data_IF_735929110387
#
_entry.id   IF_735929110387
#
_cell.length_a   1.000
_cell.length_b   1.000
_cell.length_c   1.000
_cell.angle_alpha   90.00
_cell.angle_beta   90.00
_cell.angle_gamma   90.00
#
_symmetry.space_group_name_H-M   'P 1'
#
loop_
_entity.id
_entity.type
_entity.pdbx_description
1 polymer ?
#
# COMPACT_ATOMS: atom_id res chain seq x y z
N UNK A 1 8.77 -19.23 2.16
CA UNK A 1 8.83 -18.83 3.52
C UNK A 1 8.83 -17.79 3.34
N UNK A 2 7.58 -17.08 4.32
CA UNK A 2 7.31 -15.85 4.39
C UNK A 2 7.88 -15.44 5.28
N UNK A 3 9.07 -14.38 5.49
CA UNK A 3 9.80 -13.85 6.28
C UNK A 3 9.56 -13.47 7.54
N UNK A 4 9.97 -13.70 8.71
CA UNK A 4 9.09 -13.71 10.34
C UNK A 4 9.81 -11.83 10.01
N UNK A 5 10.86 -11.46 9.21
CA UNK A 5 10.81 -9.92 9.07
C UNK A 5 9.90 -8.91 8.66
N UNK A 6 9.04 -9.44 8.13
CA UNK A 6 7.61 -8.59 7.45
C UNK A 6 6.52 -8.58 8.31
N UNK A 7 6.50 -9.99 9.05
CA UNK A 7 5.41 -9.32 10.34
C UNK A 7 5.89 -8.14 11.34
N UNK A 8 7.00 -8.73 11.83
CA UNK A 8 7.85 -7.50 12.74
C UNK A 8 7.58 -5.81 12.31
N UNK A 9 7.84 -5.61 11.49
CA UNK A 9 7.81 -4.19 10.73
C UNK A 9 6.21 -4.08 10.60
N UNK A 10 5.31 -4.60 9.93
CA UNK A 10 3.66 -4.30 9.89
C UNK A 10 3.41 -4.05 11.93
N UNK A 11 3.95 -4.80 12.37
CA UNK A 11 3.35 -4.66 13.74
C UNK A 11 4.10 -3.39 14.60
N UNK A 12 5.50 -3.16 14.17
CA UNK A 12 5.44 -1.90 14.87
C UNK A 12 5.07 -0.76 14.20
N UNK A 13 4.50 -0.58 12.78
CA UNK A 13 4.08 0.38 11.97
C UNK A 13 2.25 0.51 12.87
N UNK A 14 1.59 -0.66 12.97
CA UNK A 14 0.35 -0.88 13.98
C UNK A 14 0.20 -0.15 15.47
N UNK A 15 1.15 -0.23 15.70
CA UNK A 15 1.51 -0.19 17.35
C UNK A 15 1.54 1.69 17.28
N UNK A 16 2.35 1.79 16.11
CA UNK A 16 2.53 3.28 16.15
C UNK A 16 1.28 4.02 15.50
N UNK A 17 0.14 3.62 14.55
CA UNK A 17 -1.17 3.71 14.54
C UNK A 17 -1.80 4.08 15.53
N UNK A 18 -2.02 2.83 16.21
CA UNK A 18 -2.88 2.28 17.53
C UNK A 18 -2.24 3.61 19.06
N UNK A 19 -1.09 3.65 18.89
CA UNK A 19 -1.03 4.48 20.53
C UNK A 19 -1.15 5.84 20.45
N UNK A 20 -1.53 6.80 19.48
CA UNK A 20 -1.62 8.27 19.29
C UNK A 20 -2.87 8.49 19.47
N UNK A 21 -4.06 7.37 19.94
CA UNK A 21 -5.79 7.72 20.06
C UNK A 21 -5.69 7.41 21.65
N UNK A 22 -5.53 7.95 22.51
CA UNK A 22 -5.72 7.86 23.70
C UNK A 22 -6.80 9.21 23.98
N UNK A 23 -7.99 9.05 23.34
CA UNK A 23 -8.83 9.82 24.23
C UNK A 23 -9.60 8.89 24.86
N UNK A 24 -10.06 9.36 26.06
CA UNK A 24 -11.06 8.50 27.24
C UNK A 24 -12.60 9.12 26.76
N UNK A 25 -13.20 7.61 26.26
CA UNK A 25 -14.67 7.86 26.29
C UNK A 25 -15.31 7.11 26.22
N UNK A 26 -16.37 6.86 27.25
CA UNK A 26 -17.35 5.57 27.79
C UNK A 26 -18.39 5.94 27.17
N UNK A 27 -18.85 4.31 26.75
CA UNK A 27 -20.40 4.04 26.21
C UNK A 27 -20.80 4.26 24.44
N UNK A 28 -20.76 3.27 24.13
CA UNK A 28 -21.67 2.44 23.35
C UNK A 28 -21.18 1.71 22.46
N UNK A 29 -20.69 0.45 22.72
CA UNK A 29 -20.48 -0.83 21.42
C UNK A 29 -21.15 -0.93 20.28
N UNK A 30 -21.05 -0.07 19.45
CA UNK A 30 -21.62 -0.63 18.19
C UNK A 30 -20.51 -1.37 17.49
N UNK A 31 -20.77 -2.77 17.51
CA UNK A 31 -20.22 -3.76 16.42
C UNK A 31 -19.20 -3.30 15.26
N UNK A 32 -18.79 -2.34 15.23
CA UNK A 32 -17.95 -2.39 14.02
C UNK A 32 -16.99 -3.24 13.71
N UNK A 33 -16.69 -4.19 12.85
CA UNK A 33 -15.87 -5.04 12.42
C UNK A 33 -14.78 -4.84 12.59
N UNK A 34 -13.50 -5.25 13.18
CA UNK A 34 -12.66 -4.62 13.57
C UNK A 34 -12.20 -4.62 12.09
N UNK A 35 -11.09 -3.67 11.75
CA UNK A 35 -10.55 -3.19 10.96
C UNK A 35 -9.04 -4.60 10.73
N UNK A 36 -9.33 -5.16 9.54
CA UNK A 36 -8.52 -6.38 10.19
C UNK A 36 -6.89 -5.57 9.69
N UNK A 37 -6.16 -6.11 10.94
CA UNK A 37 -4.82 -5.63 10.69
C UNK A 37 -4.26 -6.36 9.33
N UNK A 38 -4.64 -7.29 9.11
CA UNK A 38 -4.25 -8.15 7.97
C UNK A 38 -4.09 -7.57 6.86
N UNK A 39 -5.38 -6.67 6.70
CA UNK A 39 -5.68 -5.90 5.32
C UNK A 39 -4.71 -4.43 5.20
N UNK A 40 -4.20 -4.33 6.26
CA UNK A 40 -3.14 -2.93 6.58
C UNK A 40 -2.11 -3.70 5.53
N UNK A 41 -1.56 -4.99 6.51
CA UNK A 41 -0.44 -5.25 6.18
C UNK A 41 -0.37 -5.74 4.85
N UNK A 42 -2.05 -6.22 4.29
CA UNK A 42 -1.45 -6.80 2.80
C UNK A 42 -1.31 -5.11 1.67
N UNK A 43 -1.54 -4.28 2.14
CA UNK A 43 -1.51 -3.08 1.64
C UNK A 43 0.06 -2.49 1.67
N UNK A 44 0.08 -3.25 3.23
CA UNK A 44 2.00 -2.42 3.07
C UNK A 44 2.90 -3.04 2.41
N UNK A 45 2.70 -4.88 2.55
CA UNK A 45 2.67 -5.42 1.10
C UNK A 45 2.84 -5.14 -0.07
N UNK A 46 2.29 -4.95 -1.11
CA UNK A 46 1.31 -4.23 -1.84
C UNK A 46 2.89 -3.31 -2.20
N UNK A 47 2.57 -2.07 -1.90
CA UNK A 47 3.08 -1.08 -2.32
C UNK A 47 4.75 -0.85 -1.81
N UNK A 48 5.21 -1.94 -1.42
CA UNK A 48 6.99 -2.35 -0.90
C UNK A 48 6.83 -3.58 -2.34
N UNK A 49 6.32 -4.25 -3.02
CA UNK A 49 6.00 -4.98 -4.06
C UNK A 49 5.99 -3.92 -5.42
N UNK A 50 5.46 -3.10 -5.64
CA UNK A 50 5.00 -2.02 -6.68
C UNK A 50 6.50 -1.28 -6.65
N UNK A 51 6.68 -1.32 -5.51
CA UNK A 51 7.95 0.00 -5.35
C UNK A 51 9.58 -0.92 -5.94
N UNK A 52 9.51 -2.35 -5.52
CA UNK A 52 10.39 -3.23 -5.93
C UNK A 52 10.22 -3.06 -7.40
N UNK A 53 9.12 -3.45 -8.11
CA UNK A 53 9.26 -4.13 -9.48
C UNK A 53 9.10 -2.84 -10.11
N UNK A 54 8.90 -1.39 -9.67
CA UNK A 54 8.79 -0.18 -9.82
C UNK A 54 10.49 0.11 -10.50
N UNK A 55 11.69 -0.21 -9.69
CA UNK A 55 13.02 -0.16 -9.87
C UNK A 55 13.51 -1.03 -10.82
N UNK A 56 12.58 -2.50 -10.96
CA UNK A 56 13.11 -3.61 -12.10
C UNK A 56 12.42 -2.70 -13.74
N UNK A 57 11.26 -2.62 -13.52
CA UNK A 57 11.32 -1.38 -15.13
C UNK A 57 12.15 -0.21 -15.15
N UNK A 58 12.48 0.22 -14.44
CA UNK A 58 13.10 1.69 -14.54
C UNK A 58 14.92 0.96 -15.36
N UNK A 59 15.10 -0.32 -14.39
CA UNK A 59 16.40 -0.87 -14.63
C UNK A 59 16.42 -1.14 -15.69
N UNK A 60 15.76 -1.50 -16.43
CA UNK A 60 15.02 -2.63 -17.84
C UNK A 60 15.02 -1.64 -18.92
N UNK A 61 14.98 -0.64 -18.93
CA UNK A 61 14.58 0.15 -20.02
C UNK A 61 15.09 0.04 -21.11
N UNK A 62 14.85 -0.01 -22.41
CA UNK A 62 15.98 -0.17 -23.39
C UNK A 62 16.28 -1.72 -23.96
N UNK A 63 15.94 -2.54 -23.01
CA UNK A 63 16.47 -3.92 -23.05
C UNK A 63 14.79 -5.03 -23.48
N UNK A 64 15.25 -5.79 -23.99
CA UNK A 64 14.49 -6.94 -24.57
C UNK A 64 13.63 -7.51 -22.61
N UNK A 65 13.92 -6.85 -21.88
CA UNK A 65 13.44 -7.69 -20.70
C UNK A 65 12.10 -6.28 -20.02
N UNK A 66 12.22 -5.04 -20.55
CA UNK A 66 11.13 -3.71 -20.17
C UNK A 66 10.06 -4.35 -20.42
N UNK A 67 9.56 -5.06 -21.25
CA UNK A 67 8.23 -5.37 -21.46
C UNK A 67 7.30 -5.69 -20.21
N UNK A 68 7.90 -6.88 -19.98
CA UNK A 68 7.80 -7.80 -18.93
C UNK A 68 7.79 -7.18 -17.71
N UNK A 69 9.06 -6.30 -17.13
CA UNK A 69 9.20 -5.55 -16.34
C UNK A 69 8.14 -4.52 -15.99
N UNK A 70 7.64 -3.81 -16.95
CA UNK A 70 6.73 -2.79 -16.70
C UNK A 70 5.58 -3.00 -16.85
N UNK A 71 4.93 -4.26 -17.40
CA UNK A 71 3.40 -5.01 -16.96
C UNK A 71 3.36 -5.52 -15.93
N UNK A 72 4.44 -6.52 -14.94
CA UNK A 72 4.47 -6.25 -13.84
C UNK A 72 4.64 -5.12 -12.42
N UNK A 73 5.00 -3.99 -12.95
CA UNK A 73 5.33 -2.85 -12.31
C UNK A 73 3.55 -2.50 -12.00
N UNK A 74 3.24 -2.53 -13.58
CA UNK A 74 1.77 -1.55 -13.62
C UNK A 74 0.74 -2.37 -13.04
N UNK A 75 0.92 -4.24 -13.12
CA UNK A 75 -0.08 -4.74 -12.13
C UNK A 75 0.06 -4.64 -10.52
N UNK A 76 1.36 -4.18 -10.04
CA UNK A 76 1.63 -4.34 -8.84
C UNK A 76 1.12 -2.83 -8.17
N UNK A 77 1.30 -1.99 -9.15
CA UNK A 77 0.65 -0.47 -8.67
C UNK A 77 -0.95 -0.58 -8.39
N UNK A 78 -1.32 -1.48 -9.73
CA UNK A 78 -3.22 -1.16 -9.52
C UNK A 78 -3.74 -2.21 -8.69
N UNK A 79 -3.04 -3.25 -8.17
CA UNK A 79 -3.22 -4.50 -6.89
C UNK A 79 -3.07 -3.09 -5.91
N UNK A 80 -2.26 -2.32 -5.43
CA UNK A 80 -1.81 -1.50 -4.54
C UNK A 80 -2.98 -0.37 -4.41
N UNK A 81 -3.30 0.58 -5.67
CA UNK A 81 -4.31 1.23 -5.59
C UNK A 81 -5.75 0.43 -5.16
N UNK A 82 -5.86 -0.18 -5.58
CA UNK A 82 -7.53 -1.16 -5.39
C UNK A 82 -7.62 -1.33 -3.41
N UNK A 83 -6.23 -1.83 -3.28
CA UNK A 83 -6.30 -2.40 -1.65
C UNK A 83 -6.37 -0.78 -0.90
N UNK A 84 -5.42 0.06 -1.67
CA UNK A 84 -5.96 1.42 -0.70
C UNK A 84 -7.89 2.07 -0.89
N UNK A 85 -7.95 1.77 -2.09
CA UNK A 85 -9.64 2.17 -1.90
C UNK A 85 -10.42 1.31 -0.94
N UNK A 86 -9.86 -0.26 -1.06
CA UNK A 86 -10.84 -0.77 -0.38
C UNK A 86 -10.83 -0.69 0.89
N UNK A 87 -9.36 -0.51 1.77
CA UNK A 87 -9.05 0.23 2.94
C UNK A 87 -9.76 1.29 3.59
N UNK A 88 -10.04 2.73 2.61
CA UNK A 88 -10.37 3.20 2.89
C UNK A 88 -12.00 3.60 3.16
N UNK A 89 -12.69 2.64 2.18
CA UNK A 89 -14.43 2.51 2.73
C UNK A 89 -14.49 1.48 4.06
N UNK A 90 -13.51 0.69 4.09
CA UNK A 90 -13.46 -0.21 5.39
C UNK A 90 -13.27 0.51 6.76
N UNK A 91 -12.38 1.40 6.71
CA UNK A 91 -11.75 2.27 7.82
C UNK A 91 -13.04 3.04 8.30
N UNK A 92 -13.13 3.67 9.53
CA UNK A 92 -13.67 4.49 10.19
C UNK A 92 -13.40 5.61 9.82
N UNK A 93 -14.09 6.33 9.39
CA UNK A 93 -13.75 7.87 9.27
C UNK A 93 -12.52 8.52 9.85
N UNK A 94 -12.23 8.74 10.98
CA UNK A 94 -11.00 9.01 11.11
C UNK A 94 -9.95 8.08 10.85
N UNK A 95 -9.99 7.08 11.01
CA UNK A 95 -9.01 6.44 10.48
C UNK A 95 -8.23 6.37 8.85
N UNK A 96 -9.62 6.27 8.07
CA UNK A 96 -9.48 7.08 6.85
C UNK A 96 -8.80 7.76 6.76
N UNK A 97 -9.22 8.97 6.81
CA UNK A 97 -8.83 10.30 7.04
C UNK A 97 -6.84 10.35 7.62
N UNK A 98 -6.54 9.58 8.52
CA UNK A 98 -5.13 9.22 8.83
C UNK A 98 -4.33 8.58 8.04
N UNK A 99 -5.16 7.20 7.00
CA UNK A 99 -4.65 6.26 6.13
C UNK A 99 -4.39 6.99 5.05
N UNK A 100 -5.04 7.91 4.79
CA UNK A 100 -5.45 8.41 3.37
C UNK A 100 -3.98 9.80 3.46
N UNK A 101 -4.28 10.66 4.70
CA UNK A 101 -2.94 11.32 4.39
C UNK A 101 -1.80 10.90 4.83
N UNK A 102 -1.35 9.53 5.07
CA UNK A 102 -0.25 8.73 5.24
C UNK A 102 0.22 8.51 3.79
N UNK A 103 -0.70 7.90 3.24
CA UNK A 103 -0.38 7.24 2.25
C UNK A 103 -0.64 8.12 0.41
N UNK A 104 -1.40 8.80 0.42
CA UNK A 104 -1.86 9.92 -0.57
C UNK A 104 -0.76 9.77 -1.54
N UNK A 105 0.67 10.33 -0.45
CA UNK A 105 1.75 11.32 -1.02
C UNK A 105 3.12 10.04 -2.02
N UNK A 106 2.92 8.94 -1.19
CA UNK A 106 4.09 7.98 -1.66
C UNK A 106 2.92 7.14 -2.81
N UNK A 107 2.03 7.08 -2.97
CA UNK A 107 1.13 6.28 -4.25
C UNK A 107 0.79 7.26 -4.91
N UNK A 108 0.54 8.32 -5.06
CA UNK A 108 0.76 9.60 -5.95
C UNK A 108 2.48 9.67 -6.60
N UNK A 109 3.13 9.74 -6.00
CA UNK A 109 4.45 9.00 -6.41
C UNK A 109 4.68 7.87 -7.31
N UNK A 110 4.43 6.89 -6.93
CA UNK A 110 4.57 5.91 -7.36
C UNK A 110 3.52 5.60 -8.61
N UNK A 111 2.38 6.26 -8.98
CA UNK A 111 1.48 6.29 -10.04
C UNK A 111 2.08 7.16 -11.12
N UNK A 112 2.76 8.41 -10.67
CA UNK A 112 3.49 9.35 -11.36
C UNK A 112 5.15 8.69 -12.07
N UNK A 113 5.62 7.62 -11.40
CA UNK A 113 6.92 7.30 -12.16
C UNK A 113 6.15 5.94 -13.15
N UNK A 114 4.90 5.05 -12.53
CA UNK A 114 4.05 4.58 -13.63
C UNK A 114 4.01 5.37 -15.01
N UNK A 115 3.15 6.23 -14.72
CA UNK A 115 2.98 7.40 -15.68
C UNK A 115 4.22 8.06 -16.60
N UNK A 116 5.01 8.37 -16.18
CA UNK A 116 6.14 8.77 -17.01
C UNK A 116 7.72 7.46 -17.89
N UNK A 117 6.87 6.54 -17.09
CA UNK A 117 7.69 5.35 -17.70
C UNK A 117 7.40 5.13 -19.78
N UNK A 118 8.36 4.86 -20.53
CA UNK A 118 8.46 4.79 -21.33
C UNK A 118 7.12 3.39 -21.98
N UNK A 119 6.20 3.69 -22.89
CA UNK A 119 5.25 3.06 -23.12
C UNK A 119 6.29 2.05 -23.86
N UNK A 120 5.91 0.65 -23.46
CA UNK A 120 6.67 -0.51 -24.64
C UNK A 120 5.99 -1.13 -26.06
N UNK A 121 6.78 -0.96 -26.51
CA UNK A 121 7.07 -1.30 -27.98
C UNK A 121 5.96 -2.13 -28.29
N UNK A 122 4.61 -2.21 -28.45
CA UNK A 122 3.83 -3.18 -29.06
C UNK A 122 4.05 -3.65 -30.30
#
# INVERSE_FOLDING_TARGET
MPSLFSSILCKESYTHFIHRSKVKSTRWFTKRKPISFEAICLFEHAIKIATEEMVYAVQSQGSIYYEGDYRVASDAVHVCLDQFHHLLQSLSTEHAQRFQHHWSEPLFQLRSRLDSLPLPLS
#
